data_IF_574238503369
#
_entry.id   IF_574238503369
#
_cell.length_a   1.000
_cell.length_b   1.000
_cell.length_c   1.000
_cell.angle_alpha   90.00
_cell.angle_beta   90.00
_cell.angle_gamma   90.00
#
_symmetry.space_group_name_H-M   'P 1'
#
loop_
_entity.id
_entity.type
_entity.pdbx_description
1 polymer ?
#
# COMPACT_ATOMS: atom_id res chain seq x y z
N UNK A 1 -15.35 -24.36 -9.88
CA UNK A 1 -16.14 -23.78 -9.06
C UNK A 1 -15.26 -23.02 -8.16
N UNK A 2 -15.97 -21.48 -8.12
CA UNK A 2 -15.61 -20.83 -7.49
C UNK A 2 -14.67 -20.94 -5.89
N UNK A 3 -14.18 -20.74 -5.52
CA UNK A 3 -13.06 -21.00 -4.47
C UNK A 3 -14.67 -20.69 -2.93
N UNK A 4 -14.56 -21.76 -2.65
CA UNK A 4 -15.12 -21.90 -1.13
C UNK A 4 -14.96 -20.67 -0.21
N UNK A 5 -13.57 -20.24 -0.12
CA UNK A 5 -13.50 -19.78 0.80
C UNK A 5 -12.62 -18.62 0.59
N UNK A 6 -12.41 -17.02 1.20
CA UNK A 6 -11.64 -16.20 1.33
C UNK A 6 -10.63 -16.10 2.10
N UNK A 7 -9.48 -15.67 1.64
CA UNK A 7 -8.97 -15.41 3.18
C UNK A 7 -8.33 -13.73 2.58
N UNK A 8 -8.72 -12.96 3.60
CA UNK A 8 -9.00 -11.89 3.62
C UNK A 8 -7.70 -11.30 4.55
N UNK A 9 -6.98 -10.33 4.26
CA UNK A 9 -6.12 -10.01 5.01
C UNK A 9 -5.64 -8.02 4.79
N UNK A 10 -6.81 -7.28 6.20
CA UNK A 10 -6.34 -6.00 5.95
C UNK A 10 -5.00 -5.13 6.63
N UNK A 11 -4.06 -4.70 6.02
CA UNK A 11 -2.98 -4.13 6.19
C UNK A 11 -3.46 -2.95 6.49
N UNK A 12 -3.09 -3.16 8.31
CA UNK A 12 -3.95 -1.41 8.62
C UNK A 12 -2.95 -0.35 8.55
N UNK A 13 -3.51 1.15 7.80
CA UNK A 13 -2.22 2.18 7.74
C UNK A 13 -1.36 1.83 6.55
N UNK A 14 -1.41 0.90 5.69
CA UNK A 14 -0.59 0.71 4.65
C UNK A 14 -1.06 1.38 2.81
N UNK A 15 -1.01 2.62 3.02
CA UNK A 15 -1.46 3.46 1.87
C UNK A 15 -0.31 3.46 0.89
N UNK A 16 -0.97 3.57 -0.58
CA UNK A 16 -0.03 3.52 -2.09
C UNK A 16 -0.09 5.21 -2.53
N UNK A 17 -0.55 5.83 -1.85
CA UNK A 17 -0.71 7.38 -1.87
C UNK A 17 -1.75 8.48 -1.56
N UNK A 18 -1.81 9.14 -2.31
CA UNK A 18 -2.57 10.14 -1.87
C UNK A 18 -4.08 9.59 -3.00
N UNK A 19 -4.99 10.03 -2.21
CA UNK A 19 -6.70 10.13 -3.02
C UNK A 19 -6.93 11.27 -4.03
N UNK A 20 -7.17 11.69 -4.84
CA UNK A 20 -7.72 13.03 -5.45
C UNK A 20 -8.79 14.32 -4.21
N UNK A 21 -9.11 13.46 -3.20
CA UNK A 21 -9.78 13.96 -2.32
C UNK A 21 -8.68 14.69 -1.07
N UNK A 22 -7.30 14.36 -1.47
CA UNK A 22 -6.73 14.23 -0.25
C UNK A 22 -6.62 15.94 0.35
N UNK A 23 -6.59 17.00 -0.10
CA UNK A 23 -6.66 18.34 -0.20
C UNK A 23 -7.78 19.01 0.93
N UNK A 24 -8.98 17.92 0.81
CA UNK A 24 -10.24 18.32 1.72
C UNK A 24 -9.58 17.86 3.46
N UNK A 25 -9.05 16.81 3.19
CA UNK A 25 -8.30 16.49 5.09
C UNK A 25 -6.91 16.73 5.00
N UNK A 26 -5.84 17.54 4.06
CA UNK A 26 -4.82 17.82 4.48
C UNK A 26 -3.76 17.56 4.65
N UNK A 27 -4.52 15.93 3.92
CA UNK A 27 -3.44 14.78 3.64
C UNK A 27 -2.63 14.66 2.19
N UNK A 28 -2.56 15.88 1.39
CA UNK A 28 -1.75 16.19 0.39
C UNK A 28 -0.72 15.80 0.25
N UNK A 29 0.40 15.20 -0.84
CA UNK A 29 1.35 14.41 -0.47
C UNK A 29 1.80 13.20 0.08
N UNK A 30 0.55 13.19 0.89
CA UNK A 30 0.56 11.58 1.37
C UNK A 30 0.76 10.16 0.88
N UNK A 31 2.08 10.05 1.26
CA UNK A 31 2.07 7.81 0.27
C UNK A 31 3.41 7.28 1.44
N UNK A 32 2.46 6.24 2.02
CA UNK A 32 3.30 5.99 3.13
C UNK A 32 4.18 5.08 2.49
N UNK A 33 4.12 3.73 1.39
CA UNK A 33 4.56 3.04 0.88
C UNK A 33 5.72 3.35 0.65
N UNK A 34 5.59 4.77 -0.60
CA UNK A 34 6.37 5.93 -1.45
C UNK A 34 7.41 6.01 -0.60
N UNK A 35 6.76 6.97 0.73
CA UNK A 35 7.95 7.76 1.95
C UNK A 35 9.05 6.62 2.33
N UNK A 36 8.42 5.31 2.86
CA UNK A 36 8.73 4.41 3.81
C UNK A 36 9.75 3.74 2.78
N UNK A 37 9.54 3.42 1.67
CA UNK A 37 10.50 2.94 0.29
C UNK A 37 11.87 3.98 -0.02
N UNK A 38 11.43 5.19 -0.02
CA UNK A 38 12.17 5.82 -0.25
C UNK A 38 13.08 6.10 1.30
N UNK A 39 12.70 6.82 2.55
CA UNK A 39 13.56 6.66 3.55
C UNK A 39 14.23 5.78 3.58
N UNK A 40 14.28 3.73 3.27
CA UNK A 40 14.70 2.90 3.58
C UNK A 40 15.91 2.71 2.60
N UNK A 41 16.10 3.17 1.30
CA UNK A 41 16.34 2.95 0.66
C UNK A 41 15.69 1.56 -0.60
N UNK A 42 14.50 1.23 -0.24
CA UNK A 42 13.59 0.08 -0.69
C UNK A 42 13.12 -0.15 0.70
N UNK A 43 12.06 -1.08 0.04
CA UNK A 43 11.39 -2.36 0.91
C UNK A 43 11.89 -3.73 0.79
N UNK A 44 11.94 -4.31 1.56
CA UNK A 44 12.69 -6.06 1.35
C UNK A 44 10.86 -6.64 1.65
N UNK A 45 10.16 -6.69 0.97
CA UNK A 45 8.92 -7.38 0.60
C UNK A 45 8.90 -8.47 -0.17
N UNK A 46 9.75 -9.15 -0.71
CA UNK A 46 9.63 -10.39 -1.58
C UNK A 46 8.07 -11.23 -1.95
N UNK A 47 7.67 -11.73 -1.35
CA UNK A 47 6.35 -12.08 -1.72
C UNK A 47 4.99 -10.87 -2.02
N UNK A 48 4.99 -9.88 -1.55
CA UNK A 48 4.18 -9.05 -1.89
C UNK A 48 4.47 -8.90 -3.36
N UNK A 49 6.02 -8.54 -3.53
CA UNK A 49 6.35 -8.41 -4.94
C UNK A 49 6.12 -9.56 -6.06
N UNK A 50 6.27 -10.88 -5.72
CA UNK A 50 5.47 -11.64 -6.45
C UNK A 50 4.13 -11.75 -6.62
N UNK A 51 2.87 -10.93 -5.63
CA UNK A 51 1.86 -10.92 -5.45
C UNK A 51 1.39 -9.42 -6.42
N UNK A 52 2.45 -8.45 -6.93
CA UNK A 52 2.33 -7.09 -7.48
C UNK A 52 2.58 -6.33 -6.84
N UNK A 53 3.14 -6.66 -6.05
CA UNK A 53 3.28 -5.00 -5.14
C UNK A 53 4.92 -4.61 -5.95
N UNK A 54 5.14 -3.32 -6.48
CA UNK A 54 5.94 -3.01 -6.92
C UNK A 54 6.17 -1.68 -8.53
#
# INVERSE_FOLDING_TARGET
>A
MAARRVFLVVLDGVGIGTLPDAGLYGDEGSNTLGNMAAQLGGLKVPFLTTLGLG
#
